data_IF_454634897852
#
_entry.id   IF_454634897852
#
_cell.length_a   1.000
_cell.length_b   1.000
_cell.length_c   1.000
_cell.angle_alpha   90.00
_cell.angle_beta   90.00
_cell.angle_gamma   90.00
#
_symmetry.space_group_name_H-M   'P 1'
#
loop_
_entity.id
_entity.type
_entity.pdbx_description
1 polymer ?
#
# COMPACT_ATOMS: atom_id res chain seq x y z
N UNK A 1 14.70 6.31 10.69
CA UNK A 1 14.90 5.15 9.33
C UNK A 1 16.06 4.76 10.54
N UNK A 2 16.91 3.76 11.11
CA UNK A 2 17.89 3.06 11.15
C UNK A 2 19.23 2.95 10.42
N UNK A 3 20.29 3.52 11.03
CA UNK A 3 21.27 3.78 10.65
C UNK A 3 22.81 3.29 11.38
N UNK A 4 23.46 2.62 11.12
CA UNK A 4 24.73 1.93 11.62
C UNK A 4 25.63 3.03 10.93
N UNK A 5 26.82 3.40 12.41
CA UNK A 5 27.82 4.25 12.06
C UNK A 5 28.67 3.56 11.90
N UNK A 6 29.30 3.66 10.27
CA UNK A 6 30.44 2.80 9.56
C UNK A 6 31.65 3.45 10.06
N UNK A 7 31.57 4.65 10.22
CA UNK A 7 32.84 5.44 10.93
C UNK A 7 32.65 6.37 11.85
N UNK A 8 33.20 6.52 12.53
CA UNK A 8 33.45 7.44 14.07
C UNK A 8 33.52 9.09 13.89
N UNK A 9 32.51 9.68 14.11
CA UNK A 9 32.75 11.12 14.16
C UNK A 9 32.70 11.66 15.36
N UNK A 10 33.52 12.37 15.41
CA UNK A 10 33.18 13.76 16.86
C UNK A 10 33.64 14.99 16.27
N UNK A 11 32.60 15.76 16.87
CA UNK A 11 32.09 17.07 16.08
C UNK A 11 33.36 17.98 16.92
N UNK A 12 33.87 18.74 15.83
CA UNK A 12 35.02 19.73 16.49
C UNK A 12 34.87 20.52 17.03
N UNK A 13 33.03 20.99 17.07
CA UNK A 13 32.23 22.19 17.31
C UNK A 13 31.98 22.07 18.78
N UNK A 14 32.38 23.10 19.31
CA UNK A 14 32.42 23.79 21.31
C UNK A 14 31.00 24.19 21.15
N UNK A 15 30.48 24.85 20.82
CA UNK A 15 29.24 25.85 20.82
C UNK A 15 28.83 25.75 19.69
N UNK A 16 27.30 25.58 19.75
CA UNK A 16 26.10 25.37 18.45
C UNK A 16 25.19 26.72 18.33
N UNK A 17 24.60 27.25 16.96
CA UNK A 17 23.69 27.50 17.16
C UNK A 17 22.20 27.52 17.18
N UNK A 18 21.17 28.13 17.93
CA UNK A 18 20.04 27.14 18.27
C UNK A 18 18.93 28.50 17.78
N UNK A 19 17.85 28.30 16.77
CA UNK A 19 17.21 29.19 16.01
C UNK A 19 16.13 28.65 16.06
N UNK A 20 14.50 29.62 16.84
CA UNK A 20 13.51 29.53 16.57
C UNK A 20 12.94 30.10 15.50
N UNK A 21 11.83 29.90 14.67
CA UNK A 21 11.03 30.71 13.43
C UNK A 21 11.05 31.91 13.86
N UNK A 22 10.89 32.60 12.88
CA UNK A 22 11.05 34.10 13.29
C UNK A 22 12.04 34.92 13.40
N UNK A 23 13.18 34.07 14.15
CA UNK A 23 14.21 34.66 14.70
C UNK A 23 15.37 35.22 13.35
N UNK A 24 16.12 36.48 13.68
CA UNK A 24 16.59 36.82 12.64
C UNK A 24 18.34 36.49 12.75
N UNK A 25 18.82 36.26 11.62
CA UNK A 25 20.16 36.17 11.30
C UNK A 25 20.91 37.17 10.71
N UNK A 26 22.38 37.00 10.78
CA UNK A 26 23.11 37.70 9.98
C UNK A 26 24.06 36.51 8.88
N UNK A 27 23.78 36.40 7.78
CA UNK A 27 24.97 35.46 7.66
C UNK A 27 26.08 36.60 6.74
N UNK A 28 26.94 35.07 7.25
CA UNK A 28 28.24 35.73 6.42
C UNK A 28 29.03 35.30 5.43
N UNK A 29 28.73 34.02 5.17
CA UNK A 29 29.79 33.08 4.21
C UNK A 29 29.34 31.84 4.17
N UNK A 30 28.98 31.63 2.81
CA UNK A 30 28.45 30.21 2.11
C UNK A 30 29.77 29.79 2.74
N UNK A 31 29.49 27.98 2.60
CA UNK A 31 30.15 27.47 2.67
C UNK A 31 30.41 26.53 0.87
N UNK A 32 32.11 26.61 1.02
CA UNK A 32 32.78 26.83 -0.64
C UNK A 32 33.53 25.46 -0.36
N UNK A 33 33.39 24.14 0.84
CA UNK A 33 34.33 22.90 0.79
C UNK A 33 33.73 22.03 -0.23
N UNK A 34 33.49 21.20 0.46
CA UNK A 34 33.02 19.72 -0.51
C UNK A 34 32.15 20.05 -1.14
N UNK A 35 31.73 19.53 -2.19
CA UNK A 35 30.72 19.12 -3.02
C UNK A 35 28.92 18.44 -1.96
N UNK A 36 29.68 17.33 -1.25
CA UNK A 36 28.42 16.55 -0.54
C UNK A 36 27.93 17.16 0.75
N UNK A 37 28.56 18.72 0.72
CA UNK A 37 27.52 19.70 2.10
C UNK A 37 27.16 21.17 1.43
N UNK A 38 26.45 20.34 0.42
CA UNK A 38 25.97 22.19 -0.50
C UNK A 38 24.56 22.58 0.12
N UNK A 39 24.79 23.82 -0.13
CA UNK A 39 23.98 25.13 0.05
C UNK A 39 24.56 24.92 2.18
N UNK A 40 25.05 25.47 2.68
CA UNK A 40 25.23 25.56 3.71
C UNK A 40 25.56 26.83 4.21
N UNK A 41 25.47 28.24 5.10
CA UNK A 41 25.66 29.29 5.31
C UNK A 41 26.00 29.71 6.70
N UNK A 42 27.07 30.29 7.06
CA UNK A 42 27.49 30.48 8.41
C UNK A 42 26.76 31.62 8.87
N UNK A 43 26.19 32.18 9.89
CA UNK A 43 25.28 32.31 10.34
C UNK A 43 25.24 33.14 12.18
N UNK A 44 25.40 34.74 12.63
CA UNK A 44 25.65 35.05 13.78
C UNK A 44 23.95 34.83 13.95
N UNK A 45 23.53 34.75 15.59
CA UNK A 45 21.93 35.15 15.88
C UNK A 45 22.31 36.41 16.78
N UNK A 46 21.15 37.48 15.90
CA UNK A 46 20.86 38.70 16.26
C UNK A 46 20.97 39.09 17.94
N UNK A 47 21.66 39.78 18.38
CA UNK A 47 21.62 39.99 19.45
C UNK A 47 22.09 38.96 20.37
N UNK A 48 23.06 38.19 19.86
CA UNK A 48 23.77 36.93 21.06
C UNK A 48 25.23 36.44 20.38
N UNK A 49 26.04 35.61 20.88
CA UNK A 49 27.23 35.52 20.72
C UNK A 49 27.26 33.91 19.65
N UNK A 50 25.97 33.79 19.74
CA UNK A 50 25.57 32.31 19.20
C UNK A 50 25.56 32.50 17.46
N UNK A 51 26.74 31.85 17.05
CA UNK A 51 26.85 31.43 15.25
C UNK A 51 27.38 29.96 15.37
N UNK A 52 26.73 29.56 14.12
CA UNK A 52 27.51 28.49 13.24
C UNK A 52 26.33 27.89 11.83
N UNK A 53 27.23 27.20 11.50
CA UNK A 53 26.28 26.29 9.96
C UNK A 53 24.72 26.58 10.03
N UNK A 54 24.05 27.23 9.16
CA UNK A 54 22.76 26.70 8.76
C UNK A 54 22.12 26.90 7.45
N UNK A 55 21.22 25.67 7.04
CA UNK A 55 21.08 25.06 6.09
C UNK A 55 20.42 26.40 4.91
N UNK A 56 20.65 27.13 3.86
CA UNK A 56 20.43 27.91 3.25
C UNK A 56 19.17 28.10 2.63
N UNK A 57 18.16 26.27 2.48
CA UNK A 57 16.79 26.44 1.97
C UNK A 57 15.75 27.02 3.21
N UNK A 58 16.02 27.23 4.34
CA UNK A 58 15.24 27.48 6.00
C UNK A 58 15.32 28.98 6.15
N UNK A 59 16.05 29.95 5.28
CA UNK A 59 16.17 31.47 5.71
C UNK A 59 15.41 32.21 4.18
N UNK A 60 14.83 32.79 4.77
CA UNK A 60 14.51 33.96 3.98
C UNK A 60 15.00 35.02 3.88
N UNK A 61 15.74 35.43 3.04
CA UNK A 61 16.45 37.14 2.63
C UNK A 61 15.83 38.67 3.01
N UNK A 62 16.35 39.06 3.82
CA UNK A 62 15.56 40.21 4.47
C UNK A 62 16.74 41.49 4.07
N UNK A 63 17.10 41.98 3.27
CA UNK A 63 17.98 43.33 3.09
C UNK A 63 19.80 42.23 3.38
N UNK A 64 20.21 42.97 4.55
CA UNK A 64 21.27 42.50 4.89
C UNK A 64 21.19 41.41 6.15
N UNK A 65 19.98 40.83 6.51
CA UNK A 65 19.73 39.98 7.04
C UNK A 65 18.92 38.80 6.74
N UNK A 66 18.77 37.63 7.81
CA UNK A 66 17.50 36.85 6.99
C UNK A 66 16.70 36.02 8.45
N UNK A 67 15.42 35.76 8.01
CA UNK A 67 14.51 35.33 9.02
C UNK A 67 14.43 33.91 9.06
N UNK A 68 14.54 33.07 10.08
CA UNK A 68 14.12 31.66 10.14
C UNK A 68 13.19 31.17 9.91
N UNK A 69 13.15 30.38 9.27
CA UNK A 69 11.16 29.92 8.47
C UNK A 69 10.95 28.40 9.47
N UNK A 70 11.65 28.11 10.08
CA UNK A 70 11.42 26.83 10.81
C UNK A 70 12.63 26.14 12.18
N UNK A 71 12.11 26.32 13.25
CA UNK A 71 13.60 25.91 14.32
C UNK A 71 14.58 24.67 13.76
N UNK A 72 15.44 25.17 14.43
CA UNK A 72 17.05 24.61 13.89
C UNK A 72 17.92 24.30 15.24
N UNK A 73 18.85 23.65 14.83
CA UNK A 73 19.85 23.25 15.77
C UNK A 73 20.97 23.08 14.98
N UNK A 74 22.26 23.75 14.82
CA UNK A 74 23.15 23.20 14.59
C UNK A 74 23.87 22.06 15.40
N UNK A 75 23.47 21.78 16.27
CA UNK A 75 23.88 20.49 17.22
C UNK A 75 24.61 19.40 16.57
N UNK A 76 25.85 19.05 16.86
CA UNK A 76 26.37 17.70 15.99
C UNK A 76 26.29 16.95 17.00
N UNK A 77 26.19 15.46 16.85
CA UNK A 77 26.38 14.89 17.57
C UNK A 77 27.61 13.33 17.72
N UNK A 78 28.32 12.90 18.67
CA UNK A 78 29.51 12.28 18.52
C UNK A 78 28.81 11.00 18.67
N UNK A 79 29.63 10.07 17.49
CA UNK A 79 29.31 8.44 17.50
C UNK A 79 30.10 7.48 17.31
N UNK A 80 30.17 6.23 18.11
CA UNK A 80 31.46 5.37 17.63
C UNK A 80 31.12 4.51 16.54
N UNK A 81 31.84 4.01 15.30
CA UNK A 81 31.97 3.28 14.64
C UNK A 81 31.13 1.90 15.26
N UNK A 82 30.31 1.12 14.66
CA UNK A 82 29.18 -0.19 15.21
C UNK A 82 27.84 0.59 15.91
N UNK A 83 27.97 1.93 16.10
CA UNK A 83 26.56 2.29 16.81
C UNK A 83 25.29 2.66 16.27
N UNK A 84 24.29 2.49 16.55
CA UNK A 84 23.15 2.43 15.88
C UNK A 84 22.30 3.58 16.07
N UNK A 85 21.63 4.79 15.07
CA UNK A 85 21.56 5.62 15.76
C UNK A 85 19.77 5.61 14.55
N UNK A 86 19.15 6.54 15.19
CA UNK A 86 17.73 6.70 14.33
C UNK A 86 17.75 8.17 13.83
N UNK A 87 17.91 7.87 12.24
CA UNK A 87 17.86 9.14 11.50
C UNK A 87 16.65 10.01 11.43
N UNK A 88 16.19 11.33 11.71
CA UNK A 88 14.58 11.88 11.32
C UNK A 88 14.62 12.64 10.49
N UNK A 89 15.78 13.29 9.70
CA UNK A 89 15.65 14.35 9.46
C UNK A 89 17.34 14.51 8.45
N UNK A 90 17.49 14.16 6.82
CA UNK A 90 18.29 14.23 5.88
C UNK A 90 17.91 15.91 5.82
N UNK A 91 19.69 16.48 5.79
CA UNK A 91 19.73 17.75 5.19
C UNK A 91 21.15 18.05 4.56
N UNK A 92 21.25 18.32 3.48
CA UNK A 92 22.67 19.23 2.41
C UNK A 92 23.87 18.27 3.33
N UNK A 93 23.51 16.52 2.72
CA UNK A 93 24.46 15.79 3.20
C UNK A 93 24.86 14.86 4.86
N UNK A 94 24.17 15.61 5.73
CA UNK A 94 24.04 14.97 7.23
C UNK A 94 22.28 14.75 7.09
N UNK A 95 22.52 13.82 8.55
CA UNK A 95 21.31 12.93 9.29
C UNK A 95 21.21 13.61 10.38
N UNK A 96 20.25 14.19 10.67
CA UNK A 96 19.60 14.56 12.29
C UNK A 96 19.26 13.00 12.74
N UNK A 97 20.16 12.63 13.74
CA UNK A 97 19.65 11.47 14.46
C UNK A 97 20.01 11.22 15.95
N UNK A 98 18.37 10.47 16.14
CA UNK A 98 18.27 10.39 17.75
C UNK A 98 18.79 8.84 18.36
N UNK A 99 19.69 9.24 19.65
CA UNK A 99 19.93 7.48 20.13
C UNK A 99 19.10 7.37 20.94
N UNK A 100 19.18 5.84 21.12
CA UNK A 100 18.00 5.35 21.92
C UNK A 100 18.25 6.06 23.78
N UNK A 101 19.36 6.38 24.31
CA UNK A 101 19.63 7.20 24.98
C UNK A 101 18.72 9.05 25.04
N UNK A 102 18.18 9.06 24.10
CA UNK A 102 17.36 10.34 23.51
C UNK A 102 18.33 11.42 23.01
N UNK A 103 20.12 11.34 23.10
CA UNK A 103 20.72 12.35 22.79
C UNK A 103 20.33 12.35 20.61
N UNK A 104 20.46 14.13 20.34
CA UNK A 104 20.20 13.84 19.50
C UNK A 104 20.90 15.13 18.86
N UNK A 105 21.35 14.93 17.08
CA UNK A 105 22.43 15.62 16.82
C UNK A 105 22.51 15.72 15.67
N UNK A 106 23.17 16.36 14.48
CA UNK A 106 23.73 15.98 13.01
C UNK A 106 24.98 15.14 12.84
N UNK A 107 25.08 13.87 11.89
CA UNK A 107 25.98 13.17 12.10
C UNK A 107 26.24 13.28 10.29
N UNK A 108 26.82 13.48 9.88
CA UNK A 108 27.50 13.75 8.38
C UNK A 108 27.02 11.95 8.20
N UNK A 109 26.59 12.48 6.97
CA UNK A 109 25.77 10.99 6.03
C UNK A 109 26.53 9.81 5.80
N UNK A 110 27.81 10.25 5.23
CA UNK A 110 28.96 9.52 5.08
C UNK A 110 29.36 8.84 6.32
N UNK A 111 29.17 9.05 7.16
CA UNK A 111 29.67 8.25 8.47
C UNK A 111 28.39 7.29 8.82
N UNK A 112 27.35 6.88 7.89
CA UNK A 112 26.22 6.45 8.54
C UNK A 112 25.78 5.29 7.45
N UNK A 113 25.28 4.14 7.57
CA UNK A 113 25.16 3.38 6.26
C UNK A 113 23.56 2.88 7.01
N UNK A 114 22.74 2.71 6.30
CA UNK A 114 21.30 2.32 6.44
C UNK A 114 21.45 0.74 7.42
N UNK A 115 20.70 0.80 8.26
CA UNK A 115 20.45 -0.69 8.49
C UNK A 115 18.73 -1.32 8.27
N UNK A 116 18.74 -2.00 7.86
CA UNK A 116 17.19 -2.99 7.50
C UNK A 116 16.39 -2.04 6.49
N UNK A 117 17.27 -1.68 5.39
CA UNK A 117 17.14 -1.29 4.28
C UNK A 117 18.16 -2.12 2.88
N UNK A 118 18.35 -3.27 3.16
CA UNK A 118 19.49 -4.05 2.33
C UNK A 118 18.13 -4.70 1.67
N UNK A 119 18.33 -4.19 0.25
CA UNK A 119 17.58 -4.44 -1.10
C UNK A 119 17.65 -6.37 -1.20
N UNK A 120 18.74 -7.09 -0.72
CA UNK A 120 19.24 -7.98 -1.39
C UNK A 120 17.96 -8.87 0.25
N UNK A 121 18.41 -8.28 1.47
CA UNK A 121 17.71 -9.04 2.47
C UNK A 121 16.06 -8.97 2.36
N UNK A 122 15.47 -7.55 1.82
CA UNK A 122 14.15 -8.10 2.17
C UNK A 122 13.64 -8.13 0.42
N UNK A 123 14.47 -8.24 -0.69
CA UNK A 123 13.94 -8.75 -2.00
C UNK A 123 13.69 -10.15 -1.31
N UNK A 124 14.91 -11.30 -0.84
CA UNK A 124 14.60 -12.86 -0.70
C UNK A 124 13.56 -12.51 0.89
N UNK A 125 13.20 -12.10 1.51
CA UNK A 125 12.06 -11.93 2.49
C UNK A 125 10.86 -11.99 1.92
N UNK A 126 10.54 -11.12 0.67
CA UNK A 126 9.27 -10.88 0.01
C UNK A 126 8.95 -11.89 -1.03
N UNK A 127 10.26 -12.80 -1.49
CA UNK A 127 10.27 -14.16 -2.21
C UNK A 127 9.78 -15.45 -1.48
N UNK A 128 10.32 -15.32 -0.26
CA UNK A 128 10.18 -16.55 0.23
C UNK A 128 9.55 -16.68 1.19
N UNK A 129 8.50 -15.42 1.50
CA UNK A 129 7.30 -15.30 2.85
C UNK A 129 6.26 -15.91 1.67
N UNK A 130 5.62 -17.25 2.98
CA UNK A 130 4.65 -17.72 2.02
C UNK A 130 3.54 -17.12 2.04
N UNK A 131 2.60 -18.09 0.73
CA UNK A 131 0.84 -17.54 0.73
C UNK A 131 -0.47 -18.90 0.97
N UNK A 132 -0.86 -18.68 1.59
CA UNK A 132 -1.62 -19.82 1.78
C UNK A 132 -2.97 -18.81 1.84
N UNK A 133 -4.13 -19.59 1.11
CA UNK A 133 -5.61 -19.35 0.95
C UNK A 133 -5.39 -18.00 0.59
N UNK A 134 -6.28 -17.13 1.03
CA UNK A 134 -6.21 -15.24 0.55
C UNK A 134 -6.28 -14.54 1.80
N UNK A 135 -5.08 -15.03 2.43
CA UNK A 135 -4.47 -14.41 3.96
C UNK A 135 -3.22 -13.01 3.27
N UNK A 136 -3.44 -12.18 3.53
CA UNK A 136 -2.14 -11.15 3.40
C UNK A 136 -1.86 -10.53 4.54
N UNK A 137 -2.12 -10.79 5.83
CA UNK A 137 -1.43 -10.70 7.18
C UNK A 137 0.45 -10.05 6.70
N UNK A 138 1.43 -10.98 5.69
CA UNK A 138 2.25 -10.54 5.52
C UNK A 138 2.47 -8.94 5.48
N UNK A 139 1.45 -8.49 4.43
CA UNK A 139 1.73 -6.84 4.41
C UNK A 139 0.92 -6.33 5.40
N UNK A 140 0.51 -6.63 6.34
CA UNK A 140 0.27 -6.14 7.70
C UNK A 140 1.39 -5.12 7.99
N UNK A 141 0.88 -3.69 7.88
CA UNK A 141 1.86 -2.35 8.25
C UNK A 141 2.74 -2.64 7.00
N UNK A 142 3.01 -3.18 5.93
CA UNK A 142 3.43 -3.16 5.15
C UNK A 142 3.12 -2.17 3.78
N UNK A 143 1.74 -3.00 3.53
CA UNK A 143 0.54 -2.08 2.56
C UNK A 143 -0.54 -1.63 3.51
N UNK A 144 -0.26 -0.06 3.41
CA UNK A 144 -1.33 0.25 4.03
C UNK A 144 -2.25 1.44 3.03
N UNK A 145 -3.41 0.64 3.26
CA UNK A 145 -4.56 1.74 2.76
C UNK A 145 -5.02 2.93 3.70
N UNK A 146 -4.61 4.12 3.29
CA UNK A 146 -4.61 5.86 4.48
C UNK A 146 -6.10 5.64 3.88
N UNK A 147 -6.95 5.45 2.98
CA UNK A 147 -8.41 6.35 3.02
C UNK A 147 -9.28 5.20 3.42
N UNK A 148 -9.96 5.51 4.29
CA UNK A 148 -11.21 4.34 4.49
C UNK A 148 -12.39 4.28 3.56
N UNK A 149 -12.57 2.84 3.55
CA UNK A 149 -13.59 2.66 2.60
C UNK A 149 -14.86 3.34 2.91
N UNK A 150 -15.42 3.90 1.79
CA UNK A 150 -16.88 4.39 2.00
C UNK A 150 -18.29 3.36 2.03
N UNK A 151 -17.67 2.33 1.83
CA UNK A 151 -18.81 1.17 2.48
C UNK A 151 -18.44 0.03 3.21
N UNK A 152 -19.24 -0.66 3.79
CA UNK A 152 -18.76 -1.73 4.33
C UNK A 152 -19.54 -3.52 3.72
N UNK A 153 -18.89 -3.54 2.75
CA UNK A 153 -19.54 -5.27 2.11
C UNK A 153 -20.02 -5.90 2.79
N UNK A 154 -19.46 -6.72 4.31
CA UNK A 154 -20.30 -7.51 4.74
C UNK A 154 -21.18 -6.86 5.54
N UNK A 155 -21.81 -5.43 5.54
CA UNK A 155 -22.99 -4.85 6.48
C UNK A 155 -23.75 -4.81 4.82
N UNK A 156 -23.75 -4.75 4.24
CA UNK A 156 -24.32 -4.87 2.57
C UNK A 156 -24.67 -6.19 2.33
N UNK A 157 -23.67 -7.36 2.62
CA UNK A 157 -24.33 -8.85 2.50
C UNK A 157 -25.66 -9.29 3.79
N UNK A 158 -24.84 -8.85 5.33
CA UNK A 158 -25.75 -9.21 6.28
C UNK A 158 -26.79 -8.74 6.23
N UNK A 159 -27.25 -7.66 5.85
CA UNK A 159 -28.80 -7.07 5.41
C UNK A 159 -29.71 -7.80 4.83
N UNK A 160 -29.11 -8.41 3.70
CA UNK A 160 -29.83 -9.66 2.71
C UNK A 160 -30.10 -10.70 2.95
N UNK A 161 -29.35 -11.61 3.56
CA UNK A 161 -29.19 -12.45 4.53
C UNK A 161 -29.79 -13.47 5.06
N UNK A 162 -30.75 -12.00 6.11
CA UNK A 162 -31.82 -12.12 6.62
C UNK A 162 -32.99 -12.25 6.24
N UNK A 163 -33.09 -12.35 4.14
CA UNK A 163 -34.14 -12.48 4.04
C UNK A 163 -33.89 -13.42 3.17
N UNK A 164 -32.51 -13.91 2.72
CA UNK A 164 -32.70 -14.97 2.14
C UNK A 164 -33.04 -16.68 2.06
N UNK A 165 -33.81 -17.07 1.13
CA UNK A 165 -33.11 -18.63 1.35
C UNK A 165 -32.67 -19.68 0.24
N UNK A 166 -31.82 -19.29 -0.36
CA UNK A 166 -30.98 -20.02 -0.81
C UNK A 166 -29.44 -18.87 -1.56
N UNK A 167 -28.54 -18.59 -0.64
CA UNK A 167 -27.58 -17.73 -1.04
C UNK A 167 -26.56 -18.82 -1.82
N UNK A 168 -25.81 -18.00 -2.38
CA UNK A 168 -24.48 -18.16 -3.35
C UNK A 168 -23.19 -17.34 -3.47
N UNK A 169 -21.86 -18.12 -2.84
CA UNK A 169 -21.14 -16.85 -2.39
C UNK A 169 -20.39 -17.70 -3.47
N UNK A 170 -19.86 -17.05 -4.91
CA UNK A 170 -18.87 -16.62 -6.10
C UNK A 170 -17.64 -16.44 -5.61
N UNK A 171 -16.74 -17.35 -5.66
CA UNK A 171 -15.13 -17.16 -5.87
C UNK A 171 -14.77 -17.15 -4.04
N UNK A 172 -15.42 -18.07 -3.39
CA UNK A 172 -15.37 -18.12 -1.93
C UNK A 172 -13.53 -18.04 -1.53
N UNK A 173 -12.81 -17.80 -2.36
CA UNK A 173 -11.41 -18.29 -1.72
C UNK A 173 -11.26 -19.47 -0.61
N UNK A 174 -10.56 -19.24 0.20
CA UNK A 174 -10.42 -20.17 1.39
C UNK A 174 -12.07 -20.04 1.89
N UNK A 175 -13.27 -19.53 1.68
CA UNK A 175 -13.77 -19.21 2.65
C UNK A 175 -14.35 -18.36 3.88
N UNK A 176 -13.22 -17.61 4.24
CA UNK A 176 -13.10 -17.74 5.25
C UNK A 176 -14.12 -16.29 5.47
N UNK A 177 -14.64 -15.70 4.94
CA UNK A 177 -15.18 -14.74 4.54
C UNK A 177 -16.73 -15.20 4.80
N UNK A 178 -17.49 -16.17 3.85
CA UNK A 178 -18.45 -16.79 4.06
C UNK A 178 -18.45 -17.45 5.51
N UNK A 179 -17.75 -17.53 6.22
CA UNK A 179 -17.92 -18.88 7.17
C UNK A 179 -18.08 -18.48 8.32
N UNK A 180 -17.68 -16.31 8.34
CA UNK A 180 -17.65 -15.77 8.93
C UNK A 180 -19.16 -14.96 9.37
N UNK A 181 -20.32 -14.83 8.53
CA UNK A 181 -21.54 -14.41 8.04
C UNK A 181 -22.43 -15.07 9.20
N UNK A 182 -22.69 -14.33 10.03
CA UNK A 182 -23.83 -14.80 10.80
C UNK A 182 -24.99 -15.31 9.72
N UNK A 183 -25.96 -16.31 10.58
CA UNK A 183 -27.53 -16.58 10.29
C UNK A 183 -27.55 -16.89 8.79
N UNK A 184 -26.41 -17.40 8.19
CA UNK A 184 -26.84 -18.49 6.54
C UNK A 184 -28.20 -18.93 6.20
N UNK A 185 -28.59 -18.96 5.54
CA UNK A 185 -29.42 -19.87 5.26
C UNK A 185 -29.30 -21.08 5.31
N UNK A 186 -29.98 -22.14 5.15
CA UNK A 186 -29.82 -23.45 5.50
C UNK A 186 -29.41 -24.05 3.74
N UNK A 187 -30.17 -23.18 2.49
CA UNK A 187 -29.21 -23.52 1.53
C UNK A 187 -28.23 -22.67 1.45
N UNK A 188 -26.65 -22.70 1.40
CA UNK A 188 -25.84 -22.17 1.39
C UNK A 188 -24.84 -23.07 0.24
N UNK A 189 -24.67 -22.46 -0.52
CA UNK A 189 -23.69 -22.74 -1.45
C UNK A 189 -22.39 -22.10 -2.08
N UNK A 190 -20.91 -22.33 -2.52
CA UNK A 190 -20.13 -21.54 -2.89
C UNK A 190 -19.48 -22.30 -4.12
N UNK A 191 -18.81 -21.26 -4.74
CA UNK A 191 -18.18 -21.79 -5.52
C UNK A 191 -16.61 -21.32 -5.72
N UNK A 192 -15.59 -21.95 -6.31
CA UNK A 192 -14.02 -21.81 -6.23
C UNK A 192 -13.58 -21.95 -7.97
N UNK A 193 -13.10 -21.53 -8.27
CA UNK A 193 -12.20 -21.98 -9.81
C UNK A 193 -10.75 -22.40 -9.34
N UNK A 194 -9.94 -21.45 -7.98
CA UNK A 194 -8.84 -21.45 -8.14
C UNK A 194 -7.89 -22.73 -6.98
N UNK A 195 -7.43 -23.76 -7.87
CA UNK A 195 -6.96 -25.52 -7.57
C UNK A 195 -6.63 -25.30 -5.89
N UNK A 196 -5.78 -24.19 -5.66
CA UNK A 196 -4.74 -24.55 -4.64
C UNK A 196 -6.30 -24.52 -3.46
N UNK A 197 -7.38 -23.16 -3.65
CA UNK A 197 -8.07 -22.72 -2.77
C UNK A 197 -9.51 -24.06 -2.32
N UNK A 198 -9.24 -24.80 -3.29
CA UNK A 198 -10.51 -25.73 -3.17
C UNK A 198 -10.70 -26.35 -2.17
N UNK A 199 -9.62 -27.21 -1.84
CA UNK A 199 -9.10 -28.10 -0.33
C UNK A 199 -9.33 -27.65 1.01
N UNK A 200 -9.02 -25.60 0.80
CA UNK A 200 -9.26 -24.99 1.87
C UNK A 200 -10.94 -24.33 2.19
N UNK A 201 -11.03 -24.39 0.82
CA UNK A 201 -12.54 -23.74 1.30
C UNK A 201 -14.00 -24.74 1.60
N UNK A 202 -13.11 -26.31 1.18
CA UNK A 202 -14.10 -27.74 1.03
C UNK A 202 -13.92 -27.69 2.70
N UNK A 203 -12.73 -27.84 3.65
CA UNK A 203 -12.75 -28.13 4.61
C UNK A 203 -13.17 -27.38 5.84
N UNK A 204 -13.16 -25.55 5.27
CA UNK A 204 -14.11 -25.10 6.00
C UNK A 204 -15.30 -24.66 5.99
N UNK A 205 -15.83 -24.96 5.17
CA UNK A 205 -17.10 -24.83 4.28
C UNK A 205 -17.58 -25.87 4.89
N UNK A 206 -17.51 -27.12 4.22
CA UNK A 206 -18.55 -28.10 4.27
C UNK A 206 -19.24 -28.92 5.48
N UNK A 207 -18.33 -28.84 6.54
CA UNK A 207 -18.69 -29.14 8.05
C UNK A 207 -20.19 -27.93 8.79
N UNK A 208 -20.28 -26.86 7.58
CA UNK A 208 -21.13 -25.81 7.89
C UNK A 208 -22.25 -25.85 7.38
N UNK A 209 -22.24 -27.28 6.49
CA UNK A 209 -23.75 -27.21 5.74
C UNK A 209 -23.25 -26.84 4.36
N UNK A 210 -22.28 -25.87 3.88
CA UNK A 210 -22.09 -25.44 2.51
C UNK A 210 -21.44 -26.25 1.65
N UNK A 211 -22.17 -26.65 0.65
CA UNK A 211 -21.46 -27.22 -0.72
C UNK A 211 -20.88 -26.40 -1.67
N UNK A 212 -19.28 -26.62 -1.59
CA UNK A 212 -18.14 -25.84 -2.74
C UNK A 212 -18.24 -26.76 -4.03
N UNK A 213 -18.66 -26.25 -4.68
CA UNK A 213 -18.56 -26.46 -6.41
C UNK A 213 -17.68 -25.80 -6.48
N UNK A 214 -16.98 -26.92 -7.83
CA UNK A 214 -15.78 -26.39 -8.51
C UNK A 214 -16.40 -25.99 -10.22
N UNK A 215 -15.62 -24.84 -10.53
CA UNK A 215 -15.90 -24.92 -11.81
C UNK A 215 -14.57 -24.25 -12.84
N UNK A 216 -14.98 -23.84 -13.87
CA UNK A 216 -13.85 -23.95 -15.24
C UNK A 216 -13.78 -22.53 -15.90
N UNK A 217 -15.60 -22.08 -16.11
CA UNK A 217 -15.61 -21.56 -16.92
C UNK A 217 -17.05 -20.90 -16.05
N UNK A 218 -16.90 -19.14 -15.76
CA UNK A 218 -17.68 -18.44 -14.92
C UNK A 218 -19.36 -18.01 -16.16
N UNK A 219 -19.37 -18.54 -17.09
CA UNK A 219 -20.44 -18.21 -18.10
C UNK A 219 -21.05 -20.12 -18.02
N UNK A 220 -20.38 -21.04 -17.21
CA UNK A 220 -21.17 -22.06 -17.40
C UNK A 220 -20.90 -22.62 -15.77
N UNK A 221 -21.64 -21.79 -14.57
CA UNK A 221 -21.54 -22.77 -13.45
C UNK A 221 -22.83 -23.48 -13.05
N UNK A 222 -22.38 -24.74 -12.25
CA UNK A 222 -23.06 -25.91 -12.17
C UNK A 222 -24.41 -26.03 -11.00
N UNK A 223 -25.02 -25.14 -11.92
CA UNK A 223 -26.39 -25.20 -11.33
C UNK A 223 -27.45 -25.14 -12.04
N UNK A 224 -28.83 -25.67 -11.20
CA UNK A 224 -29.67 -25.25 -12.52
C UNK A 224 -30.15 -24.16 -12.21
N UNK A 225 -31.02 -23.97 -13.27
CA UNK A 225 -31.63 -22.32 -13.36
C UNK A 225 -32.92 -22.13 -11.89
N UNK A 226 -33.24 -20.67 -12.20
CA UNK A 226 -34.07 -20.38 -10.80
C UNK A 226 -33.57 -21.01 -9.47
N UNK A 227 -32.77 -20.61 -8.95
CA UNK A 227 -32.12 -21.08 -7.76
C UNK A 227 -32.24 -20.41 -6.42
N UNK A 228 -31.26 -19.00 -6.76
CA UNK A 228 -30.84 -18.75 -5.87
C UNK A 228 -31.39 -16.77 -5.56
N UNK A 229 -31.55 -16.86 -4.44
CA UNK A 229 -32.62 -15.18 -3.89
C UNK A 229 -31.71 -13.97 -3.63
N UNK A 230 -30.44 -15.04 -3.48
CA UNK A 230 -29.31 -13.97 -3.03
C UNK A 230 -28.01 -14.58 -3.53
N UNK A 231 -26.96 -13.88 -4.58
CA UNK A 231 -25.87 -14.15 -4.71
C UNK A 231 -24.53 -12.99 -4.30
N UNK A 232 -23.81 -13.42 -3.97
CA UNK A 232 -23.01 -12.47 -3.30
C UNK A 232 -21.47 -12.85 -4.16
N UNK A 233 -21.03 -11.88 -4.24
CA UNK A 233 -19.29 -12.20 -5.29
C UNK A 233 -18.71 -10.50 -4.57
N UNK A 234 -17.20 -11.45 -4.34
CA UNK A 234 -16.04 -10.71 -3.44
C UNK A 234 -15.22 -10.71 -4.42
N UNK A 235 -14.52 -9.95 -5.34
CA UNK A 235 -13.10 -9.75 -5.74
C UNK A 235 -13.19 -11.15 -7.08
N UNK A 236 -13.95 -11.43 -7.87
CA UNK A 236 -13.78 -12.70 -8.31
C UNK A 236 -14.90 -12.27 -9.78
N UNK A 237 -14.87 -13.01 -10.89
CA UNK A 237 -15.08 -12.44 -11.97
C UNK A 237 -16.46 -13.39 -11.89
N UNK A 238 -17.77 -12.69 -13.16
CA UNK A 238 -19.06 -13.34 -12.76
C UNK A 238 -19.41 -13.23 -14.18
N UNK A 239 -20.06 -13.64 -15.22
CA UNK A 239 -20.94 -13.59 -16.05
C UNK A 239 -22.22 -13.32 -16.23
N UNK A 240 -22.95 -12.03 -16.30
CA UNK A 240 -24.04 -11.24 -15.77
C UNK A 240 -25.48 -12.34 -16.94
N UNK A 241 -25.08 -12.94 -17.62
CA UNK A 241 -26.54 -13.96 -18.44
C UNK A 241 -26.25 -15.19 -17.47
N UNK A 242 -25.23 -15.85 -17.18
CA UNK A 242 -25.18 -16.64 -15.84
C UNK A 242 -25.89 -16.39 -14.77
N UNK A 243 -25.51 -15.20 -14.29
CA UNK A 243 -26.47 -14.93 -13.51
C UNK A 243 -28.08 -14.60 -13.47
N UNK A 244 -27.90 -14.24 -14.52
CA UNK A 244 -29.92 -14.68 -14.99
C UNK A 244 -30.48 -16.02 -14.84
N UNK A 245 -29.34 -16.98 -15.51
CA UNK A 245 -29.81 -18.18 -15.50
C UNK A 245 -29.88 -18.86 -14.32
N UNK A 246 -29.12 -18.80 -13.08
CA UNK A 246 -29.14 -18.96 -12.11
C UNK A 246 -30.11 -18.96 -10.65
N UNK A 247 -29.96 -17.04 -10.73
CA UNK A 247 -30.82 -16.31 -9.89
C UNK A 247 -32.57 -16.37 -9.98
N UNK A 248 -33.33 -16.44 -9.05
CA UNK A 248 -34.30 -16.40 -9.21
C UNK A 248 -34.97 -14.89 -9.52
N UNK A 249 -36.35 -14.72 -10.54
CA UNK A 249 -37.18 -13.69 -10.36
C UNK A 249 -37.03 -12.61 -8.80
N UNK A 250 -36.53 -11.31 -8.94
CA UNK A 250 -36.31 -10.39 -8.20
C UNK A 250 -35.21 -10.90 -6.94
N UNK A 251 -34.57 -11.60 -7.43
CA UNK A 251 -33.16 -12.26 -6.48
C UNK A 251 -32.39 -10.95 -6.53
N UNK A 252 -31.23 -10.59 -5.26
CA UNK A 252 -30.43 -9.65 -5.38
C UNK A 252 -28.83 -10.10 -5.53
N UNK A 253 -28.04 -9.18 -6.13
CA UNK A 253 -26.68 -9.74 -6.55
C UNK A 253 -26.22 -8.56 -5.72
N UNK A 254 -24.95 -9.13 -5.13
CA UNK A 254 -24.24 -8.18 -4.13
C UNK A 254 -22.83 -8.17 -4.62
N UNK A 255 -22.20 -7.48 -5.75
CA UNK A 255 -20.80 -7.39 -6.22
C UNK A 255 -19.85 -6.61 -5.44
N UNK A 256 -18.89 -6.93 -5.28
CA UNK A 256 -17.46 -5.63 -4.69
C UNK A 256 -16.25 -6.18 -5.76
N UNK A 257 -15.91 -5.28 -6.77
CA UNK A 257 -14.93 -5.67 -7.16
C UNK A 257 -13.62 -5.11 -7.51
N UNK A 258 -12.56 -5.49 -7.86
CA UNK A 258 -11.51 -4.63 -8.03
C UNK A 258 -11.52 -4.16 -9.78
N UNK A 259 -11.31 -2.57 -9.80
CA UNK A 259 -11.44 -2.01 -10.93
C UNK A 259 -10.16 -1.79 -11.98
N UNK A 260 -9.87 -1.85 -12.73
CA UNK A 260 -8.36 -1.75 -13.73
C UNK A 260 -7.20 -0.96 -13.46
N UNK A 261 -7.64 -0.29 -12.52
CA UNK A 261 -6.45 1.16 -11.90
C UNK A 261 -5.99 1.11 -10.73
N UNK A 262 -6.50 -0.31 -10.34
CA UNK A 262 -6.15 -1.13 -9.18
C UNK A 262 -4.64 -0.94 -8.82
N UNK A 263 -4.12 -0.09 -8.38
CA UNK A 263 -2.10 -0.04 -8.38
C UNK A 263 -1.37 0.63 -9.72
N UNK A 264 -2.33 0.99 -10.26
CA UNK A 264 -1.81 1.57 -11.15
C UNK A 264 -0.61 2.01 -11.43
N UNK A 265 -0.09 2.94 -10.60
CA UNK A 265 1.21 3.11 -10.58
C UNK A 265 2.39 2.41 -10.48
N UNK A 266 2.33 1.17 -9.98
CA UNK A 266 3.04 -0.12 -9.91
C UNK A 266 2.99 -0.53 -11.10
N UNK A 267 2.08 -0.27 -11.82
CA UNK A 267 2.38 -0.81 -13.10
C UNK A 267 3.25 -0.25 -14.07
N UNK A 268 2.82 1.48 -14.08
CA UNK A 268 3.93 1.75 -14.78
C UNK A 268 4.95 1.93 -14.40
N UNK A 269 5.57 1.90 -13.36
CA UNK A 269 6.93 1.57 -12.94
C UNK A 269 7.61 0.84 -13.51
N UNK A 270 7.06 -0.92 -13.56
CA UNK A 270 7.52 -1.68 -13.87
C UNK A 270 7.09 -2.46 -15.51
N UNK A 271 6.48 -1.31 -15.77
CA UNK A 271 5.83 -1.65 -17.42
C UNK A 271 5.53 -0.13 -17.89
N UNK A 272 6.09 -0.03 -19.17
CA UNK A 272 6.05 0.81 -20.12
C UNK A 272 4.73 0.70 -21.12
N UNK A 273 4.37 -0.73 -21.42
CA UNK A 273 3.51 -1.13 -22.34
C UNK A 273 1.75 -0.86 -21.65
N UNK A 274 1.22 -0.29 -22.52
CA UNK A 274 -0.29 -0.03 -22.58
C UNK A 274 -1.14 -1.06 -22.19
N UNK A 275 -1.84 -1.46 -20.93
CA UNK A 275 -2.41 -2.45 -20.83
C UNK A 275 -3.40 -2.34 -21.80
N UNK A 276 -4.24 -3.29 -22.30
CA UNK A 276 -5.35 -3.73 -23.08
C UNK A 276 -6.60 -3.08 -22.69
N UNK A 277 -6.72 -2.38 -23.38
CA UNK A 277 -8.37 -1.55 -22.67
C UNK A 277 -9.60 -1.86 -22.15
N UNK A 278 -9.03 -3.11 -21.29
CA UNK A 278 -10.27 -3.74 -20.84
C UNK A 278 -11.45 -2.92 -19.62
N UNK A 279 -10.93 -1.67 -19.56
CA UNK A 279 -11.82 -0.61 -19.00
C UNK A 279 -12.36 -1.07 -17.67
N UNK A 280 -12.32 -2.06 -17.07
CA UNK A 280 -12.94 -2.74 -16.08
C UNK A 280 -13.38 -1.89 -14.76
N UNK A 281 -14.56 -1.11 -14.74
CA UNK A 281 -14.43 0.37 -13.64
C UNK A 281 -15.73 -0.29 -13.11
N UNK A 282 -16.89 0.54 -12.64
CA UNK A 282 -17.93 0.75 -11.95
C UNK A 282 -18.66 0.63 -12.99
N UNK A 283 -19.05 1.50 -14.20
CA UNK A 283 -19.68 1.88 -15.29
C UNK A 283 -19.95 1.06 -16.22
N UNK A 284 -18.64 0.01 -16.40
CA UNK A 284 -18.63 -1.16 -17.53
C UNK A 284 -19.49 -2.12 -16.73
N UNK A 285 -19.37 -2.69 -15.46
CA UNK A 285 -19.84 -3.56 -14.83
C UNK A 285 -21.48 -3.33 -14.77
N UNK A 286 -21.70 -2.05 -14.34
CA UNK A 286 -23.22 -1.48 -14.37
C UNK A 286 -23.86 -1.42 -15.77
N UNK A 287 -23.28 -1.08 -16.64
CA UNK A 287 -23.63 -1.19 -18.07
C UNK A 287 -23.74 -2.89 -18.40
N UNK A 288 -22.93 -3.56 -18.29
CA UNK A 288 -23.16 -5.09 -18.74
C UNK A 288 -24.43 -5.76 -17.88
N UNK A 289 -24.50 -5.50 -16.29
CA UNK A 289 -25.33 -5.86 -15.57
C UNK A 289 -26.69 -5.62 -16.38
N UNK A 290 -27.03 -4.12 -16.48
CA UNK A 290 -28.53 -3.70 -17.18
C UNK A 290 -28.68 -4.35 -18.68
N UNK A 291 -27.72 -4.05 -19.22
CA UNK A 291 -27.81 -5.17 -20.70
C UNK A 291 -28.44 -6.69 -20.46
N UNK A 292 -27.96 -7.19 -19.74
CA UNK A 292 -28.47 -8.45 -19.06
C UNK A 292 -30.04 -8.29 -18.15
N UNK A 293 -30.75 -7.27 -18.03
CA UNK A 293 -31.77 -6.63 -17.22
C UNK A 293 -31.81 -6.32 -15.84
N UNK A 294 -30.47 -6.49 -15.31
CA UNK A 294 -30.70 -5.91 -13.77
C UNK A 294 -31.05 -4.67 -13.35
N UNK A 295 -32.10 -4.70 -12.44
CA UNK A 295 -31.88 -3.19 -12.20
C UNK A 295 -31.07 -2.69 -10.68
N UNK A 296 -29.95 -1.93 -11.25
CA UNK A 296 -29.30 -1.38 -10.21
C UNK A 296 -29.69 -0.74 -9.31
N UNK A 297 -29.95 -1.34 -7.81
CA UNK A 297 -30.46 -0.61 -6.40
C UNK A 297 -29.26 0.40 -6.27
N UNK A 298 -28.33 -0.17 -6.02
CA UNK A 298 -26.73 1.02 -5.61
C UNK A 298 -25.68 0.23 -5.65
N UNK A 299 -24.90 1.67 -6.07
CA UNK A 299 -23.37 1.47 -6.84
C UNK A 299 -22.71 2.43 -5.93
N UNK A 300 -21.36 2.40 -5.39
CA UNK A 300 -20.37 3.39 -5.46
C UNK A 300 -19.00 2.60 -5.84
N UNK A 301 -18.03 3.72 -6.33
CA UNK A 301 -16.49 3.51 -6.50
C UNK A 301 -15.75 4.07 -5.90
N UNK A 302 -14.84 4.06 -5.57
CA UNK A 302 -13.59 4.37 -4.52
C UNK A 302 -12.05 3.80 -5.45
N UNK A 303 -11.38 5.71 -5.18
CA UNK A 303 -9.98 5.28 -5.56
C UNK A 303 -9.08 5.77 -3.89
N UNK A 304 -8.75 4.60 -3.21
CA UNK A 304 -8.25 4.83 -1.79
C UNK A 304 -6.48 5.05 -1.76
N UNK A 305 -6.05 5.85 -1.52
CA UNK A 305 -4.79 6.23 -1.13
C UNK A 305 -3.98 5.11 -0.33
N UNK A 306 -3.56 4.25 -0.94
CA UNK A 306 -2.56 2.66 -1.03
C UNK A 306 -0.66 3.26 -0.61
N UNK A 307 -0.31 2.25 0.79
CA UNK A 307 1.14 3.09 0.69
C UNK A 307 1.81 1.72 0.82
N UNK A 308 3.10 1.13 0.06
CA UNK A 308 3.70 0.33 0.18
C UNK A 308 5.06 0.80 1.47
N UNK A 309 5.30 0.49 1.86
CA UNK A 309 6.15 1.27 3.19
C UNK A 309 7.61 0.47 3.06
N UNK A 310 7.94 -1.05 2.53
CA UNK A 310 9.12 -1.20 2.06
C UNK A 310 9.13 -2.40 0.39
N UNK A 311 10.47 -2.23 0.35
CA UNK A 311 10.01 -3.16 -1.01
C UNK A 311 10.12 -4.80 -0.95
N UNK A 312 9.92 -5.44 0.54
CA UNK A 312 9.99 -6.67 0.61
C UNK A 312 8.27 -7.08 -0.20
N UNK A 313 7.28 -5.94 0.60
CA UNK A 313 5.82 -5.61 0.51
C UNK A 313 5.48 -5.68 -1.21
N UNK A 314 6.48 -5.11 -2.26
CA UNK A 314 5.92 -4.69 -2.78
C UNK A 314 6.52 -6.07 -3.60
N UNK A 315 7.31 -6.47 -3.64
CA UNK A 315 7.81 -8.23 -3.97
C UNK A 315 7.00 -9.19 -4.11
N UNK A 316 6.39 -9.25 -2.71
CA UNK A 316 5.33 -10.21 -1.98
C UNK A 316 4.09 -9.98 -2.71
N UNK A 317 3.92 -8.49 -2.46
CA UNK A 317 2.24 -8.44 -3.65
C UNK A 317 2.54 -8.65 -4.89
N UNK A 318 2.99 -8.52 -5.78
CA UNK A 318 3.65 -9.09 -7.18
C UNK A 318 3.81 -10.58 -7.51
N UNK A 319 4.11 -11.15 -6.57
CA UNK A 319 4.12 -12.41 -6.42
C UNK A 319 3.28 -13.18 -6.69
N UNK A 320 2.12 -12.97 -5.40
CA UNK A 320 0.92 -13.26 -4.92
C UNK A 320 -0.18 -12.83 -6.15
N UNK A 321 0.23 -11.34 -6.23
CA UNK A 321 -1.10 -11.16 -7.34
C UNK A 321 -0.29 -10.81 -8.41
N UNK A 322 -0.28 -12.21 -9.56
CA UNK A 322 0.38 -12.39 -10.37
C UNK A 322 -0.68 -11.55 -11.54
N UNK A 323 -1.54 -11.44 -11.66
CA UNK A 323 -2.12 -10.84 -12.52
C UNK A 323 -2.28 -9.28 -12.33
N UNK A 324 -1.54 -8.77 -11.13
CA UNK A 324 -1.49 -6.85 -11.28
C UNK A 324 -0.17 -6.87 -12.50
N UNK A 325 0.66 -7.59 -12.98
CA UNK A 325 1.33 -7.23 -13.73
C UNK A 325 1.57 -8.48 -14.62
N UNK A 326 0.96 -9.14 -15.44
CA UNK A 326 0.67 -10.29 -16.33
C UNK A 326 1.90 -10.93 -16.90
N UNK A 327 2.82 -11.54 -16.34
CA UNK A 327 3.94 -12.32 -17.06
C UNK A 327 5.44 -11.38 -16.30
N UNK A 328 4.80 -10.96 -14.93
CA UNK A 328 6.26 -10.21 -14.59
C UNK A 328 7.14 -11.53 -13.97
N UNK A 329 8.23 -11.59 -14.54
CA UNK A 329 9.39 -12.27 -14.03
C UNK A 329 10.07 -11.78 -13.13
N UNK A 330 10.23 -12.10 -11.41
CA UNK A 330 10.60 -10.97 -10.38
C UNK A 330 12.19 -11.01 -10.04
N UNK A 331 12.72 -12.25 -10.94
CA UNK A 331 13.99 -12.73 -11.25
C UNK A 331 14.43 -11.99 -12.03
N UNK A 332 14.12 -11.81 -13.10
CA UNK A 332 14.63 -11.27 -14.08
C UNK A 332 15.38 -10.02 -13.98
N UNK A 333 16.54 -9.74 -14.50
CA UNK A 333 17.64 -9.22 -13.93
C UNK A 333 17.16 -7.48 -13.88
N UNK A 334 16.22 -7.16 -15.51
CA UNK A 334 15.15 -6.32 -15.57
C UNK A 334 14.52 -5.77 -14.54
N UNK A 335 13.22 -6.39 -14.58
CA UNK A 335 12.74 -7.00 -12.99
C UNK A 335 13.44 -5.91 -12.00
N UNK A 336 14.66 -6.70 -11.49
CA UNK A 336 15.48 -6.95 -10.79
C UNK A 336 16.25 -5.27 -10.06
N UNK A 337 16.71 -4.56 -11.24
CA UNK A 337 16.99 -3.25 -11.31
C UNK A 337 15.68 -2.28 -11.03
N UNK A 338 14.50 -2.45 -11.51
CA UNK A 338 13.24 -1.78 -11.10
C UNK A 338 13.36 -1.57 -9.65
N UNK A 339 12.94 -3.03 -9.02
CA UNK A 339 12.38 -2.89 -7.75
C UNK A 339 14.31 -2.45 -6.96
N UNK A 340 15.31 -2.65 -7.32
CA UNK A 340 16.33 -1.40 -6.45
C UNK A 340 16.05 -0.20 -6.56
N UNK A 341 15.67 0.41 -8.09
CA UNK A 341 15.59 1.61 -8.00
C UNK A 341 14.38 1.94 -7.22
N UNK A 342 13.24 1.09 -7.50
CA UNK A 342 11.80 1.49 -6.37
C UNK A 342 11.75 1.54 -4.95
N UNK A 343 13.00 0.73 -3.80
CA UNK A 343 13.49 0.29 -2.97
C UNK A 343 14.82 1.50 -2.55
N UNK A 344 15.28 2.29 -3.37
CA UNK A 344 15.79 3.86 -3.45
C UNK A 344 14.78 4.87 -2.89
N UNK A 345 13.92 5.11 -4.25
CA UNK A 345 13.07 5.67 -3.40
C UNK A 345 11.97 6.00 -2.55
N UNK A 346 11.64 4.53 -2.10
CA UNK A 346 11.00 4.21 -0.89
C UNK A 346 12.32 4.91 0.26
N UNK A 347 13.57 4.89 0.19
CA UNK A 347 14.61 5.26 1.05
C UNK A 347 14.42 6.37 1.06
N UNK A 348 14.85 7.15 -0.14
CA UNK A 348 14.79 8.55 0.12
C UNK A 348 13.38 9.46 0.15
N UNK A 349 12.79 9.22 -0.28
CA UNK A 349 11.23 10.19 -0.25
C UNK A 349 9.76 9.51 0.43
N UNK A 350 10.17 8.25 1.40
CA UNK A 350 9.06 7.51 2.09
C UNK A 350 8.33 6.83 1.05
N UNK A 351 7.07 5.61 1.77
CA UNK A 351 6.43 4.80 0.91
C UNK A 351 5.73 5.07 -0.43
N UNK A 352 6.12 4.40 -1.10
CA UNK A 352 5.39 4.34 -2.58
C UNK A 352 4.19 4.11 -2.87
N UNK A 353 3.55 5.19 -2.83
CA UNK A 353 2.22 5.43 -2.80
C UNK A 353 1.45 4.93 -4.21
N UNK A 354 0.61 4.41 -4.21
CA UNK A 354 -0.71 4.11 -5.37
C UNK A 354 -2.07 3.98 -4.64
N UNK A 355 -3.37 3.66 -5.76
CA UNK A 355 -4.49 3.74 -5.22
C UNK A 355 -4.50 2.27 -5.61
N UNK A 356 -6.05 1.90 -4.22
CA UNK A 356 -6.66 0.93 -4.56
C UNK A 356 -8.45 1.12 -5.17
N UNK A 357 -8.57 0.54 -6.30
CA UNK A 357 -9.19 0.64 -7.08
C UNK A 357 -10.56 -0.37 -6.35
N UNK A 358 -11.88 0.46 -5.87
CA UNK A 358 -12.64 -0.59 -5.42
C UNK A 358 -14.13 -0.01 -5.78
N UNK A 359 -15.63 -0.89 -6.31
CA UNK A 359 -16.55 -0.53 -6.37
C UNK A 359 -17.22 -1.77 -5.85
N UNK A 360 -18.31 -0.91 -5.63
CA UNK A 360 -19.94 -2.25 -5.06
C UNK A 360 -21.41 -2.25 -5.90
N UNK A 361 -21.99 -2.82 -6.50
CA UNK A 361 -22.92 -2.89 -6.78
C UNK A 361 -24.46 -3.78 -6.09
N UNK A 362 -25.19 -3.27 -5.86
CA UNK A 362 -26.40 -3.73 -5.49
C UNK A 362 -26.98 -3.80 -6.40
N UNK A 363 -27.54 -4.78 -7.43
CA UNK A 363 -28.18 -5.38 -8.45
C UNK A 363 -29.57 -6.32 -7.95
N UNK A 364 -30.85 -6.08 -8.51
CA UNK A 364 -31.79 -7.00 -8.47
C UNK A 364 -31.81 -7.35 -9.96
N UNK A 365 -32.06 -8.85 -10.02
CA UNK A 365 -32.40 -9.40 -11.32
C UNK A 365 -34.24 -9.06 -11.68
N UNK A 366 -34.45 -9.31 -13.49
CA UNK A 366 -35.95 -8.98 -13.73
C UNK A 366 -36.78 -9.59 -12.57
#
# INVERSE_FOLDING_TARGET
MRYKVVKTFISDIDSFIMLKKGERVYPKSIYEGNEKWPNWIYCEKSGSEEAGWVPLQILEKEGETAVVKEDYSAREMNVDEGEVVNGLKRLNGWIWCIRDDGKEGWIPEENLSIIDCDFEKLYNEGLSATFKGWNFSYLDKRMITVDKMPWNYRHAVEKHIVKATCLLDMGTGGGEFLASLPNLPKNTYATESYRPNIPIAKRRLEPLGIEVKEFEDDRNLPFEDDVFDLVINRHDSYHPQELIRIMKESGTFITQQVGELDNVKLNHFFDNHSRDDNNWCLNSAVSDLEKAGFAILSKKEAFLKTLFTDIAAVVYYLKVIQWQIPGIELDSPLVIEKLKRLHEIIIEKGPFETKQHRFIIIAKTP
#
